data_IF_896063113314
#
_entry.id   IF_896063113314
#
_cell.length_a   1.000
_cell.length_b   1.000
_cell.length_c   1.000
_cell.angle_alpha   90.00
_cell.angle_beta   90.00
_cell.angle_gamma   90.00
#
_symmetry.space_group_name_H-M   'P 1'
#
loop_
_entity.id
_entity.type
_entity.pdbx_description
1 polymer ?
#
# COMPACT_ATOMS: atom_id res chain seq x y z
N UNK A 1 17.11 -15.84 -14.12
CA UNK A 1 17.19 -15.20 -12.74
C UNK A 1 18.35 -15.40 -12.17
N UNK A 2 18.93 -14.85 -11.29
CA UNK A 2 20.12 -15.14 -10.78
C UNK A 2 19.77 -14.66 -8.84
N UNK A 3 20.17 -15.73 -8.25
CA UNK A 3 19.99 -15.77 -6.84
C UNK A 3 21.50 -16.35 -6.43
N UNK A 4 21.42 -14.50 -5.23
CA UNK A 4 22.44 -14.49 -4.80
C UNK A 4 22.31 -15.59 -2.73
N UNK A 5 22.82 -16.15 -2.52
CA UNK A 5 22.38 -16.71 -0.94
C UNK A 5 23.37 -16.27 -0.27
N UNK A 6 22.77 -14.86 0.73
CA UNK A 6 23.91 -14.39 2.02
C UNK A 6 23.41 -14.66 3.05
N UNK A 7 24.32 -14.89 4.09
CA UNK A 7 24.43 -15.07 5.63
C UNK A 7 23.02 -14.23 6.05
N UNK A 8 21.84 -14.65 6.69
CA UNK A 8 20.63 -14.09 7.32
C UNK A 8 21.69 -13.03 8.55
N UNK A 9 21.76 -11.90 8.37
CA UNK A 9 22.20 -11.24 9.33
C UNK A 9 21.07 -11.34 11.03
N UNK A 10 21.69 -11.96 11.86
CA UNK A 10 21.11 -11.74 13.16
C UNK A 10 20.50 -10.08 13.40
N UNK A 11 19.29 -10.28 13.92
CA UNK A 11 18.11 -8.47 14.36
C UNK A 11 19.29 -7.52 14.25
N UNK A 12 19.76 -7.01 13.74
CA UNK A 12 20.27 -5.40 13.84
C UNK A 12 19.30 -4.69 13.31
N UNK A 13 19.03 -4.25 14.31
CA UNK A 13 18.13 -3.15 14.20
C UNK A 13 18.68 -1.74 14.29
N UNK A 14 18.01 -0.81 14.05
CA UNK A 14 18.70 0.80 13.84
C UNK A 14 19.54 0.85 12.68
N UNK A 15 19.76 -0.06 11.81
CA UNK A 15 20.29 0.34 10.16
C UNK A 15 20.04 1.56 9.58
N UNK A 16 20.80 2.02 9.24
CA UNK A 16 20.51 3.29 8.05
C UNK A 16 20.71 2.87 7.23
N UNK A 17 20.10 3.52 6.06
CA UNK A 17 20.12 3.21 3.99
C UNK A 17 20.64 4.51 3.90
N UNK A 18 21.85 4.74 3.24
CA UNK A 18 23.12 5.74 2.84
C UNK A 18 22.80 5.60 1.10
N UNK A 19 22.28 6.58 0.53
CA UNK A 19 22.15 6.90 -0.78
C UNK A 19 23.15 8.53 -1.64
N UNK A 20 23.96 7.93 -2.28
CA UNK A 20 24.73 8.85 -2.87
C UNK A 20 24.05 9.81 -3.38
N UNK A 21 24.48 10.96 -3.37
CA UNK A 21 23.80 12.43 -4.49
C UNK A 21 24.97 13.31 -4.87
N UNK A 22 24.64 13.82 -5.66
CA UNK A 22 25.33 15.11 -6.22
C UNK A 22 25.82 15.75 -5.14
N UNK A 23 27.21 15.99 -4.01
CA UNK A 23 27.69 17.12 -3.19
C UNK A 23 27.22 16.91 -1.96
N UNK A 24 26.42 15.88 -1.54
CA UNK A 24 26.06 14.52 -0.30
C UNK A 24 26.14 13.30 -0.42
N UNK A 25 24.76 13.02 0.66
CA UNK A 25 23.98 11.64 1.08
C UNK A 25 23.37 12.22 1.04
N UNK A 26 22.11 10.94 1.10
CA UNK A 26 20.79 11.03 1.72
C UNK A 26 20.78 9.86 2.78
N UNK A 27 20.64 10.09 4.17
CA UNK A 27 20.16 9.26 5.36
C UNK A 27 18.96 8.70 5.69
N UNK A 28 18.19 7.67 5.50
CA UNK A 28 17.16 7.41 6.01
C UNK A 28 17.30 5.67 6.85
N UNK A 29 16.04 6.14 7.49
CA UNK A 29 16.54 4.60 8.70
C UNK A 29 15.66 4.02 7.61
N UNK A 30 16.22 2.42 8.44
CA UNK A 30 15.60 1.46 7.40
C UNK A 30 14.37 1.19 7.92
N UNK A 31 13.24 1.00 6.93
CA UNK A 31 11.86 0.40 7.09
C UNK A 31 11.64 -1.05 7.64
N UNK A 32 11.83 -1.05 9.12
CA UNK A 32 11.73 -2.35 9.79
C UNK A 32 10.51 -2.73 10.22
N UNK A 33 10.18 -4.06 10.28
CA UNK A 33 9.08 -4.66 11.39
C UNK A 33 7.89 -4.83 10.38
N UNK A 34 6.74 -4.97 10.73
CA UNK A 34 5.33 -4.87 10.52
C UNK A 34 4.35 -4.50 10.84
N UNK A 35 3.60 -3.00 10.45
CA UNK A 35 2.27 -2.85 11.06
C UNK A 35 1.19 -3.92 11.76
N UNK A 36 1.17 -3.50 12.98
CA UNK A 36 0.54 -4.42 13.90
C UNK A 36 -0.98 -3.78 13.71
N UNK A 37 -1.27 -2.02 14.02
CA UNK A 37 -2.13 -1.48 14.36
C UNK A 37 -2.75 -1.46 12.57
N UNK A 38 -4.34 -1.45 12.88
CA UNK A 38 -5.21 -1.03 11.73
C UNK A 38 -6.39 -0.89 12.69
N UNK A 39 -6.41 0.92 12.30
CA UNK A 39 -7.42 1.40 12.73
C UNK A 39 -8.42 2.09 12.21
N UNK A 40 -9.74 1.27 11.92
CA UNK A 40 -11.05 1.68 10.84
C UNK A 40 -11.21 3.17 11.33
N UNK A 41 -11.60 3.74 10.09
CA UNK A 41 -11.48 4.96 10.40
C UNK A 41 -12.86 5.54 9.11
N UNK A 42 -13.18 4.67 8.87
CA UNK A 42 -14.53 4.65 8.03
C UNK A 42 -16.10 3.95 8.49
N UNK A 43 -16.92 4.55 8.58
CA UNK A 43 -18.35 4.22 8.82
C UNK A 43 -18.65 2.71 8.74
N UNK A 44 -17.88 2.16 7.31
CA UNK A 44 -18.12 0.55 7.14
C UNK A 44 -16.45 -0.14 7.81
N UNK A 45 -17.18 -0.78 8.73
CA UNK A 45 -16.18 -1.57 9.38
C UNK A 45 -14.89 -2.20 8.51
N UNK A 46 -13.23 -2.11 8.51
CA UNK A 46 -12.35 -2.41 7.78
C UNK A 46 -12.73 -4.26 8.23
N UNK A 47 -12.85 -5.33 7.53
CA UNK A 47 -12.82 -6.31 7.74
C UNK A 47 -11.60 -7.36 8.05
N UNK A 48 -11.88 -7.63 9.69
CA UNK A 48 -10.86 -8.12 10.18
C UNK A 48 -10.35 -9.74 9.97
N UNK A 49 -10.92 -10.49 8.99
CA UNK A 49 -10.51 -11.11 8.23
C UNK A 49 -9.43 -10.93 6.93
N UNK A 50 -9.46 -9.76 6.46
CA UNK A 50 -8.43 -9.21 5.50
C UNK A 50 -7.13 -8.59 6.11
N UNK A 51 -7.19 -8.78 7.71
CA UNK A 51 -5.87 -8.03 8.19
C UNK A 51 -4.96 -9.03 7.96
N UNK A 52 -4.71 -9.76 7.54
CA UNK A 52 -3.42 -11.41 7.06
C UNK A 52 -3.56 -10.67 5.77
N UNK A 53 -4.06 -10.31 4.70
CA UNK A 53 -4.09 -9.91 3.63
C UNK A 53 -3.43 -8.30 3.19
N UNK A 54 -3.75 -7.40 4.18
CA UNK A 54 -3.91 -6.44 4.45
C UNK A 54 -2.09 -6.30 5.01
N UNK A 55 -1.62 -6.92 5.70
CA UNK A 55 -0.25 -6.88 5.71
C UNK A 55 1.02 -7.43 5.27
N UNK A 56 0.29 -8.36 4.14
CA UNK A 56 1.28 -8.84 3.41
C UNK A 56 1.29 -8.01 2.14
N UNK A 57 0.01 -7.17 1.91
CA UNK A 57 0.05 -6.11 0.95
C UNK A 57 0.96 -4.87 1.51
N UNK A 58 1.34 -4.44 2.79
CA UNK A 58 2.05 -3.63 3.48
C UNK A 58 3.87 -4.22 3.31
N UNK A 59 3.57 -5.28 3.55
CA UNK A 59 5.28 -6.16 3.21
C UNK A 59 5.65 -5.42 1.45
N UNK A 60 4.39 -6.13 1.39
CA UNK A 60 5.21 -6.01 -0.88
C UNK A 60 5.03 -4.24 -1.53
N UNK A 61 4.40 -3.30 -0.76
CA UNK A 61 4.33 -2.03 -0.79
C UNK A 61 5.43 -1.50 -0.48
N UNK A 62 5.89 -1.37 0.96
CA UNK A 62 7.00 -1.14 1.36
C UNK A 62 8.77 -1.45 0.81
N UNK A 63 8.42 -2.82 -0.38
CA UNK A 63 9.53 -2.60 -1.34
C UNK A 63 9.10 -2.60 -2.66
N UNK A 64 8.40 -1.25 -2.70
CA UNK A 64 8.04 -1.38 -3.94
C UNK A 64 8.93 0.75 -3.65
N UNK A 65 9.36 1.19 -5.12
CA UNK A 65 9.81 2.46 -5.22
C UNK A 65 8.66 3.85 -4.76
N UNK A 66 8.52 4.93 -3.67
CA UNK A 66 7.68 5.43 -3.70
C UNK A 66 7.38 6.73 -4.73
N UNK A 67 6.54 7.10 -5.04
CA UNK A 67 4.76 6.67 -5.01
C UNK A 67 4.46 5.26 -5.00
N UNK A 68 3.96 4.97 -4.43
CA UNK A 68 3.66 3.10 -4.78
C UNK A 68 1.98 2.78 -3.91
N UNK A 69 1.53 2.52 -4.74
CA UNK A 69 0.18 1.63 -4.45
C UNK A 69 0.04 -0.20 -5.33
N UNK A 70 -0.23 -0.59 -3.85
CA UNK A 70 -0.38 -2.38 -4.36
C UNK A 70 -2.00 -2.73 -4.16
N UNK A 71 -2.22 -3.81 -4.85
CA UNK A 71 -3.44 -4.53 -4.97
C UNK A 71 -3.10 -5.67 -4.45
N UNK A 72 -3.16 -6.07 -3.40
CA UNK A 72 -3.19 -7.59 -2.88
C UNK A 72 -4.75 -8.42 -2.88
N UNK A 73 -4.37 -9.61 -3.52
CA UNK A 73 -6.04 -10.19 -3.31
C UNK A 73 -5.43 -12.03 -2.75
N UNK A 74 -6.14 -12.52 -1.92
CA UNK A 74 -6.58 -13.61 -1.34
C UNK A 74 -6.79 -14.99 -3.08
N UNK A 75 -6.04 -15.97 -3.13
CA UNK A 75 -6.62 -16.99 -4.08
C UNK A 75 -7.16 -18.06 -3.65
N UNK A 76 -8.15 -18.38 -4.44
CA UNK A 76 -9.08 -20.12 -3.87
C UNK A 76 -8.63 -20.77 -2.77
N UNK A 77 -6.88 -21.21 -2.99
CA UNK A 77 -6.37 -21.74 -2.09
C UNK A 77 -5.72 -21.04 -0.62
N UNK A 78 -6.11 -19.56 -0.50
CA UNK A 78 -6.11 -19.22 0.83
C UNK A 78 -5.03 -18.17 0.48
N UNK A 79 -3.74 -18.52 -0.45
CA UNK A 79 -2.12 -17.62 -0.71
C UNK A 79 -2.82 -16.31 -1.38
N UNK A 80 -1.88 -15.51 -0.67
CA UNK A 80 -1.73 -14.20 -1.31
C UNK A 80 -1.26 -14.04 -2.22
N UNK A 81 -1.50 -12.83 -3.01
CA UNK A 81 -0.79 -13.01 -3.99
C UNK A 81 -1.10 -10.77 -4.85
N UNK A 82 0.17 -10.50 -5.15
CA UNK A 82 0.53 -9.24 -5.40
C UNK A 82 -0.18 -9.00 -6.71
N UNK A 83 -1.42 -8.58 -6.57
CA UNK A 83 -1.71 -8.64 -8.50
C UNK A 83 -2.42 -7.30 -8.94
N UNK A 84 -1.54 -6.33 -8.64
CA UNK A 84 -1.17 -5.15 -9.10
C UNK A 84 -0.09 -4.72 -8.04
N UNK A 85 0.02 -3.68 -9.17
CA UNK A 85 1.89 -2.77 -8.27
C UNK A 85 1.71 -1.52 -9.70
N UNK A 86 1.68 -0.23 -8.69
CA UNK A 86 2.23 0.96 -9.32
C UNK A 86 3.40 1.67 -8.55
N UNK A 87 4.52 2.13 -9.16
CA UNK A 87 6.01 2.32 -8.41
C UNK A 87 6.44 3.39 -9.08
N UNK A 88 6.93 4.31 -8.03
CA UNK A 88 8.09 5.47 -8.99
C UNK A 88 7.40 6.74 -9.95
N UNK A 89 6.32 6.99 -8.99
CA UNK A 89 5.30 7.64 -9.95
C UNK A 89 5.42 9.36 -9.00
N UNK A 90 5.22 10.16 -9.52
CA UNK A 90 5.29 11.76 -8.99
C UNK A 90 4.39 12.34 -8.00
N UNK A 91 3.18 10.93 -8.10
CA UNK A 91 1.98 10.99 -7.40
C UNK A 91 1.03 9.61 -7.48
N UNK A 92 -0.23 9.18 -6.24
CA UNK A 92 0.00 7.98 -5.90
C UNK A 92 -1.58 7.85 -6.96
N UNK A 93 -2.19 9.23 -7.91
CA UNK A 93 -3.06 8.44 -8.61
C UNK A 93 -2.49 8.49 -10.28
N UNK A 94 -1.53 8.53 -10.20
CA UNK A 94 -0.99 7.92 -11.84
C UNK A 94 -0.43 6.50 -11.38
N UNK A 95 -0.21 6.11 -9.88
CA UNK A 95 0.57 4.68 -9.76
C UNK A 95 -0.75 4.02 -9.80
N UNK A 96 -2.10 4.40 -9.27
CA UNK A 96 -3.17 3.74 -9.36
C UNK A 96 -4.18 3.70 -10.45
N UNK A 97 -3.79 4.53 -11.55
CA UNK A 97 -4.92 4.52 -12.61
C UNK A 97 -4.01 4.11 -13.93
N UNK A 98 -2.62 4.25 -14.09
CA UNK A 98 -1.39 4.11 -14.83
C UNK A 98 -0.82 3.11 -14.66
N UNK A 99 -1.14 2.19 -13.39
CA UNK A 99 -0.45 0.98 -13.14
C UNK A 99 -0.36 0.29 -12.35
N UNK A 100 -1.39 0.11 -11.30
CA UNK A 100 -1.53 -0.70 -10.83
C UNK A 100 -2.96 -1.26 -10.88
N UNK A 101 -3.88 -0.43 -11.37
CA UNK A 101 -5.19 -0.65 -11.90
C UNK A 101 -5.36 -1.52 -13.16
N UNK A 102 -4.32 -1.19 -14.29
CA UNK A 102 -4.10 -1.84 -15.32
C UNK A 102 -3.28 -3.31 -15.23
N UNK A 103 -2.87 -3.35 -14.44
CA UNK A 103 -1.63 -4.39 -14.21
C UNK A 103 -2.73 -5.48 -13.71
N UNK A 104 -3.62 -5.33 -12.45
CA UNK A 104 -4.98 -6.23 -11.94
C UNK A 104 -5.60 -6.49 -13.09
N UNK A 105 -6.49 -5.54 -14.12
CA UNK A 105 -7.18 -5.71 -14.83
C UNK A 105 -6.80 -7.01 -16.08
N UNK A 106 -5.72 -7.34 -15.91
CA UNK A 106 -4.77 -8.15 -16.70
C UNK A 106 -5.22 -9.92 -16.25
N UNK A 107 -5.05 -9.70 -14.82
CA UNK A 107 -5.83 -11.25 -14.26
C UNK A 107 -6.94 -11.34 -13.87
N UNK A 108 -7.35 -12.51 -14.42
CA UNK A 108 -8.63 -13.11 -14.84
C UNK A 108 -9.24 -13.97 -13.58
N UNK A 109 -10.45 -13.96 -13.05
CA UNK A 109 -10.45 -14.53 -12.33
C UNK A 109 -10.55 -13.97 -10.64
N UNK A 110 -10.18 -12.59 -11.04
CA UNK A 110 -9.90 -11.91 -9.98
C UNK A 110 -10.73 -11.08 -9.58
N UNK A 111 -11.49 -10.77 -8.49
CA UNK A 111 -12.54 -9.93 -7.94
C UNK A 111 -11.56 -8.57 -7.60
N UNK A 112 -12.12 -7.39 -7.98
CA UNK A 112 -11.24 -6.34 -7.20
C UNK A 112 -12.15 -6.32 -5.56
N UNK A 113 -13.46 -6.40 -5.33
CA UNK A 113 -13.98 -6.03 -4.42
C UNK A 113 -13.60 -7.23 -3.35
N UNK A 114 -12.63 -8.14 -3.59
CA UNK A 114 -12.19 -8.86 -2.70
C UNK A 114 -10.65 -9.02 -2.12
N UNK A 115 -10.56 -7.39 -3.26
CA UNK A 115 -8.78 -7.41 -2.76
C UNK A 115 -8.71 -6.49 -1.67
N UNK A 116 -7.48 -5.59 -1.14
CA UNK A 116 -7.15 -4.83 -0.33
C UNK A 116 -5.97 -3.75 -1.20
N UNK A 117 -6.47 -2.32 -1.84
CA UNK A 117 -5.62 -1.63 -1.88
C UNK A 117 -4.79 -1.30 -0.93
N UNK A 118 -2.95 -1.09 -1.12
CA UNK A 118 -2.25 -0.51 -0.04
C UNK A 118 -1.31 0.47 -0.48
N UNK A 119 -1.44 1.87 0.31
CA UNK A 119 -0.61 2.86 -0.29
C UNK A 119 0.44 2.93 0.54
N UNK A 120 1.74 3.35 0.31
CA UNK A 120 3.06 3.46 0.94
C UNK A 120 2.86 4.44 2.04
N UNK A 121 1.80 5.80 1.63
CA UNK A 121 1.48 6.78 2.27
C UNK A 121 0.40 7.59 2.32
N UNK A 122 -0.45 8.52 3.04
CA UNK A 122 -1.41 9.10 2.63
C UNK A 122 -1.97 9.42 1.69
N UNK A 123 -3.05 9.63 1.27
CA UNK A 123 -3.76 10.12 -0.08
C UNK A 123 -4.09 11.38 0.39
N UNK A 124 -3.77 12.53 -1.01
CA UNK A 124 -3.69 13.73 -0.56
C UNK A 124 -4.92 14.45 -0.67
N UNK A 125 -5.69 13.53 -1.51
CA UNK A 125 -6.88 14.01 -1.99
C UNK A 125 -7.56 13.27 -2.03
N UNK A 126 -9.81 13.27 -2.73
CA UNK A 126 -10.26 12.52 -2.39
C UNK A 126 -10.25 11.88 -3.92
N UNK A 127 -9.56 12.03 -5.04
CA UNK A 127 -9.30 12.36 -6.28
C UNK A 127 -8.85 10.38 -6.44
N UNK A 128 -8.04 10.09 -5.56
CA UNK A 128 -7.34 8.84 -5.34
C UNK A 128 -8.31 7.10 -5.08
N UNK A 129 -9.23 8.16 -3.91
CA UNK A 129 -10.29 7.56 -3.09
C UNK A 129 -11.58 7.36 -4.84
N UNK A 130 -12.01 8.54 -5.20
CA UNK A 130 -13.09 8.73 -6.32
C UNK A 130 -12.27 7.52 -7.77
N UNK A 131 -11.04 7.29 -7.97
CA UNK A 131 -10.30 6.41 -8.98
C UNK A 131 -10.54 5.20 -8.48
N UNK A 132 -10.13 5.03 -7.32
CA UNK A 132 -10.42 3.42 -6.53
C UNK A 132 -11.97 3.21 -6.56
N UNK A 133 -13.12 3.98 -6.83
CA UNK A 133 -14.19 3.93 -6.44
C UNK A 133 -14.56 3.41 -8.13
N UNK A 134 -14.10 3.87 -8.90
CA UNK A 134 -14.37 3.72 -10.13
C UNK A 134 -14.06 1.93 -10.70
N UNK A 135 -13.06 1.59 -9.97
CA UNK A 135 -12.68 0.04 -10.47
C UNK A 135 -13.27 -0.34 -9.71
N UNK A 136 -13.85 -0.32 -8.05
CA UNK A 136 -14.95 -1.03 -7.52
C UNK A 136 -13.91 -1.77 -6.27
N UNK A 137 -13.23 -0.53 -5.74
CA UNK A 137 -12.22 -0.46 -4.73
C UNK A 137 -13.07 -0.95 -3.49
N UNK A 138 -13.28 -2.11 -2.47
CA UNK A 138 -13.57 -1.85 -0.94
C UNK A 138 -12.74 -1.61 0.13
N UNK A 139 -12.11 -2.31 -0.13
CA UNK A 139 -10.99 -1.90 1.23
C UNK A 139 -9.59 -1.33 0.84
N UNK A 140 -9.24 -0.57 1.68
CA UNK A 140 -8.15 0.40 1.59
C UNK A 140 -7.18 0.64 2.67
N UNK A 141 -6.35 0.60 2.58
CA UNK A 141 -4.88 0.45 3.93
C UNK A 141 -4.21 1.75 3.58
N UNK A 142 -3.85 2.50 4.18
CA UNK A 142 -2.91 3.32 4.64
C UNK A 142 -2.19 4.13 5.32
N UNK A 143 -1.24 4.89 5.88
CA UNK A 143 -0.94 5.03 7.22
C UNK A 143 -1.53 6.28 7.69
N UNK A 144 -2.39 6.87 7.06
CA UNK A 144 -2.96 8.69 7.29
C UNK A 144 -2.21 9.58 8.01
N UNK A 145 -2.28 10.94 8.42
CA UNK A 145 -1.63 11.91 8.89
C UNK A 145 -1.94 12.65 8.04
N UNK A 146 -2.60 12.85 7.04
CA UNK A 146 -2.51 14.25 5.91
C UNK A 146 -3.67 15.13 6.90
N UNK A 147 -3.26 16.67 6.67
CA UNK A 147 -4.16 17.59 6.64
C UNK A 147 -5.71 17.45 6.06
N UNK A 148 -5.81 16.56 5.34
CA UNK A 148 -7.20 16.65 4.59
C UNK A 148 -7.30 14.63 4.71
N UNK A 149 -7.19 14.25 5.98
CA UNK A 149 -7.84 12.71 6.01
C UNK A 149 -9.49 12.89 6.29
N UNK A 150 -10.24 13.79 7.20
CA UNK A 150 -11.37 13.64 6.88
C UNK A 150 -12.01 13.97 5.11
N UNK A 151 -11.47 14.64 4.75
CA UNK A 151 -12.18 14.82 3.17
C UNK A 151 -11.87 13.09 2.39
N UNK A 152 -10.84 12.58 2.58
CA UNK A 152 -10.54 10.88 2.03
C UNK A 152 -11.15 10.40 2.96
N UNK A 153 -11.82 10.12 4.01
CA UNK A 153 -12.37 9.59 4.93
C UNK A 153 -14.36 9.93 4.46
N UNK A 154 -14.22 10.67 4.29
CA UNK A 154 -15.45 11.49 4.21
C UNK A 154 -16.16 10.42 2.40
N UNK A 155 -15.12 10.77 1.48
CA UNK A 155 -15.20 10.15 0.23
C UNK A 155 -15.14 8.58 0.38
N UNK A 156 -14.46 8.05 1.01
CA UNK A 156 -14.73 6.09 1.82
C UNK A 156 -16.38 6.31 1.82
N UNK A 157 -16.49 6.91 2.81
CA UNK A 157 -17.75 6.61 3.09
C UNK A 157 -19.09 6.91 2.50
N UNK A 158 -19.11 7.93 1.42
CA UNK A 158 -19.61 8.29 0.17
C UNK A 158 -19.80 7.17 -0.76
N UNK A 159 -18.75 6.34 -0.93
CA UNK A 159 -18.70 5.18 -1.81
C UNK A 159 -18.95 3.47 -0.83
N UNK A 160 -18.75 3.97 0.46
CA UNK A 160 -19.00 2.47 1.26
C UNK A 160 -17.77 1.79 1.10
N UNK A 161 -16.68 2.09 0.42
CA UNK A 161 -14.96 1.75 0.73
C UNK A 161 -14.97 1.99 2.44
N UNK A 162 -14.55 0.24 2.55
CA UNK A 162 -14.07 0.60 4.27
C UNK A 162 -12.20 0.84 4.29
N UNK A 163 -12.14 1.94 5.36
CA UNK A 163 -10.76 1.81 5.19
C UNK A 163 -10.19 2.12 6.48
N UNK A 164 -8.53 1.43 6.67
CA UNK A 164 -8.10 1.38 8.30
C UNK A 164 -6.30 1.94 7.79
N UNK A 165 -6.31 2.75 8.96
CA UNK A 165 -4.91 3.23 9.32
C UNK A 165 -4.23 2.43 9.88
N UNK A 166 -2.75 2.75 9.62
CA UNK A 166 -1.63 2.20 10.07
C UNK A 166 -0.71 2.89 10.81
N UNK A 167 -0.80 4.16 10.54
CA UNK A 167 0.02 5.13 11.26
C UNK A 167 1.10 5.32 10.97
N UNK A 168 1.78 4.22 10.00
CA UNK A 168 3.30 3.92 9.40
C UNK A 168 3.27 4.45 8.00
N UNK A 169 4.11 5.53 7.63
CA UNK A 169 4.81 5.64 6.01
C UNK A 169 5.75 4.63 6.10
N UNK A 170 5.55 3.97 4.24
CA UNK A 170 6.61 3.56 4.06
C UNK A 170 7.43 3.75 2.55
N UNK A 171 7.66 5.09 2.87
CA UNK A 171 8.37 5.81 1.92
C UNK A 171 9.85 5.03 1.69
N UNK A 172 9.91 4.70 0.06
CA UNK A 172 11.15 4.35 -0.33
C UNK A 172 11.31 5.27 -1.72
N UNK A 173 12.74 5.56 -1.82
CA UNK A 173 13.34 7.04 -2.79
C UNK A 173 14.67 6.67 -2.70
#
# INVERSE_FOLDING_TARGET
LRLLETPVKSEITGEKLYRSISGGMLVQDEDEGLDQQFDTVTEKAFDTSKINLAKFGITACKHLKSNSIAVVTENANGSFWLTGAGMGQPNRLDSLRHLTMPRFNLKKGLEIENSVLISDAFFPFRDSIEAANEYGVKYIVEPGGSIRDNEVIEACNEFGIAMAFTGRRHFKH
#
